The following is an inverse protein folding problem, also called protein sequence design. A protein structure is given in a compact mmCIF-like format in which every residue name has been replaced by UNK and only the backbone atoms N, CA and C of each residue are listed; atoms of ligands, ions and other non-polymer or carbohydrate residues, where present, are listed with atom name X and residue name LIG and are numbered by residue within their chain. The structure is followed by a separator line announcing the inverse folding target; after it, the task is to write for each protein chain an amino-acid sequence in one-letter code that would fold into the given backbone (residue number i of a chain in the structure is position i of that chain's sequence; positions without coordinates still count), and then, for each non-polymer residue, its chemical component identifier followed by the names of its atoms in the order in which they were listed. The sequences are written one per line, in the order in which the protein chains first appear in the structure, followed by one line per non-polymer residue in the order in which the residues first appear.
data_IF_633808651144
#
_entry.id   IF_633808651144
#
_cell.length_a   1.000
_cell.length_b   1.000
_cell.length_c   1.000
_cell.angle_alpha   90.00
_cell.angle_beta   90.00
_cell.angle_gamma   90.00
#
_symmetry.space_group_name_H-M   'P 1'
#
loop_
_entity.id
_entity.type
_entity.pdbx_description
1 polymer ?
#
# COMPACT_ATOMS: atom_id res chain seq x y z
N UNK A 1 26.40 -9.07 -18.60
CA UNK A 1 25.93 -9.22 -17.34
C UNK A 1 24.30 -9.31 -16.97
N UNK A 2 23.83 -10.42 -16.73
CA UNK A 2 22.33 -10.86 -16.97
C UNK A 2 22.48 -10.72 -15.51
N UNK A 3 21.63 -9.56 -15.06
CA UNK A 3 20.76 -9.77 -13.50
C UNK A 3 19.94 -10.66 -13.48
N UNK A 4 20.17 -12.06 -12.97
CA UNK A 4 19.04 -12.75 -12.52
C UNK A 4 17.71 -12.19 -11.75
N UNK A 5 16.78 -12.12 -12.45
CA UNK A 5 15.65 -11.61 -11.52
C UNK A 5 15.60 -12.46 -10.71
N UNK A 6 15.78 -12.60 -9.65
CA UNK A 6 15.61 -13.25 -8.56
C UNK A 6 14.02 -13.06 -8.04
N UNK A 7 13.40 -14.40 -8.22
CA UNK A 7 12.15 -14.96 -7.80
C UNK A 7 11.61 -14.33 -6.35
N UNK A 8 11.20 -13.24 -5.74
CA UNK A 8 10.28 -13.54 -4.52
C UNK A 8 9.54 -14.82 -4.50
N UNK A 9 10.00 -15.48 -3.66
CA UNK A 9 9.52 -16.85 -3.83
C UNK A 9 7.61 -16.39 -2.87
N UNK A 10 6.61 -17.34 -3.57
CA UNK A 10 5.14 -17.19 -3.00
C UNK A 10 5.18 -19.21 -3.05
N UNK A 11 4.43 -19.10 -2.12
CA UNK A 11 4.46 -20.89 -1.91
C UNK A 11 2.79 -21.09 -2.22
N UNK A 12 2.33 -20.33 -2.64
CA UNK A 12 0.55 -20.39 -2.79
C UNK A 12 -0.11 -20.71 -1.61
N UNK A 13 -0.34 -20.07 -0.72
CA UNK A 13 -0.79 -20.79 0.94
C UNK A 13 -1.38 -19.86 0.41
N UNK A 14 -2.26 -18.75 -0.56
CA UNK A 14 -2.87 -17.46 -0.21
C UNK A 14 -3.50 -16.54 1.34
N UNK A 15 -2.44 -16.72 2.21
CA UNK A 15 -2.30 -16.29 3.40
C UNK A 15 -2.25 -14.46 3.53
N UNK A 16 -1.12 -13.87 2.94
CA UNK A 16 -0.77 -13.14 2.45
C UNK A 16 -1.96 -12.19 2.04
N UNK A 17 -2.32 -12.77 0.95
CA UNK A 17 -3.60 -11.99 0.23
C UNK A 17 -4.54 -11.72 0.30
N UNK A 18 -5.11 -13.01 1.75
CA UNK A 18 -6.02 -12.39 2.53
C UNK A 18 -5.86 -11.73 3.86
N UNK A 19 -4.78 -11.30 4.10
CA UNK A 19 -4.41 -11.13 5.66
C UNK A 19 -4.25 -9.44 5.27
N UNK A 20 -3.56 -8.90 4.39
CA UNK A 20 -3.34 -7.78 4.12
C UNK A 20 -3.27 -6.27 2.97
N UNK A 21 -3.43 -5.44 3.42
CA UNK A 21 -3.87 -4.84 2.55
C UNK A 21 -2.72 -4.12 1.38
N UNK A 22 -3.05 -4.38 0.29
CA UNK A 22 -1.38 -4.01 -0.60
C UNK A 22 -1.57 -2.69 -1.56
N UNK A 23 -0.80 -1.68 -0.46
CA UNK A 23 -0.64 -0.69 -1.33
C UNK A 23 0.65 -0.23 -2.26
N UNK A 24 0.42 0.53 -2.72
CA UNK A 24 1.30 0.67 -4.33
C UNK A 24 1.71 2.07 -4.31
N UNK A 25 3.23 2.53 -4.72
CA UNK A 25 3.72 3.33 -5.10
C UNK A 25 3.14 3.65 -6.96
N UNK A 26 2.96 4.87 -7.18
CA UNK A 26 2.70 5.23 -8.73
C UNK A 26 3.12 4.45 -9.84
N UNK A 27 4.28 3.79 -9.45
CA UNK A 27 5.40 3.41 -10.19
C UNK A 27 4.90 1.91 -10.76
N UNK A 28 4.42 1.52 -9.65
CA UNK A 28 3.89 0.15 -9.50
C UNK A 28 2.47 -0.33 -10.26
N UNK A 29 1.59 1.01 -9.66
CA UNK A 29 0.41 0.82 -10.10
C UNK A 29 0.92 0.79 -12.40
N UNK A 30 1.44 1.36 -12.38
CA UNK A 30 1.81 1.67 -14.39
C UNK A 30 2.45 0.50 -14.71
N UNK A 31 3.33 -0.24 -13.49
CA UNK A 31 4.24 -1.90 -14.03
C UNK A 31 2.84 -3.02 -13.89
N UNK A 32 1.60 -2.77 -13.27
CA UNK A 32 0.77 -3.84 -13.10
C UNK A 32 -0.23 -3.52 -14.26
N UNK A 33 -0.81 -2.36 -14.46
CA UNK A 33 -1.89 -1.60 -15.83
C UNK A 33 -0.96 -2.19 -16.73
N UNK A 34 0.27 -2.21 -17.02
CA UNK A 34 0.96 -2.53 -18.41
C UNK A 34 0.80 -4.29 -18.43
N UNK A 35 1.23 -5.07 -17.39
CA UNK A 35 1.33 -6.36 -17.20
C UNK A 35 -0.43 -7.52 -17.62
N UNK A 36 -0.89 -6.19 -17.09
CA UNK A 36 -2.78 -6.43 -17.19
C UNK A 36 -3.66 -6.63 -18.76
N UNK A 37 -2.41 -5.52 -19.41
CA UNK A 37 -2.60 -5.09 -21.12
C UNK A 37 -3.87 -4.06 -20.51
N UNK A 38 -3.90 -3.00 -19.54
CA UNK A 38 -5.20 -2.31 -19.27
C UNK A 38 -4.34 -0.74 -19.15
N UNK A 39 -5.72 0.35 -19.87
CA UNK A 39 -5.60 1.57 -19.82
C UNK A 39 -4.69 1.63 -18.15
N UNK A 40 -4.13 2.79 -18.09
CA UNK A 40 -3.39 2.64 -16.38
C UNK A 40 -4.37 3.64 -15.78
N UNK A 41 -6.21 4.46 -16.34
CA UNK A 41 -6.90 5.02 -16.06
C UNK A 41 -7.89 4.03 -15.56
N UNK A 42 -8.01 2.92 -16.13
CA UNK A 42 -8.91 1.96 -16.35
C UNK A 42 -8.30 1.12 -15.28
N UNK A 43 -7.28 0.75 -15.08
CA UNK A 43 -6.65 -0.04 -13.54
C UNK A 43 -6.61 1.05 -12.79
N UNK A 44 -6.33 2.18 -12.42
CA UNK A 44 -6.76 3.01 -10.89
C UNK A 44 -8.15 2.53 -10.84
N UNK A 45 -9.21 2.79 -11.95
CA UNK A 45 -10.36 2.94 -11.39
C UNK A 45 -10.99 1.46 -10.79
N UNK A 46 -11.13 0.19 -11.53
CA UNK A 46 -11.07 -0.87 -11.34
C UNK A 46 -10.55 -1.38 -10.19
N UNK A 47 -9.24 -1.21 -9.57
CA UNK A 47 -8.05 -2.54 -9.02
C UNK A 47 -7.91 -1.28 -8.07
N UNK A 48 -7.87 -0.25 -8.01
CA UNK A 48 -7.45 0.55 -6.71
C UNK A 48 -8.48 1.17 -5.95
N UNK A 49 -8.31 1.37 -4.02
CA UNK A 49 -9.28 2.27 -3.58
C UNK A 49 -8.39 2.83 -3.10
N UNK A 50 -8.72 3.68 -2.24
CA UNK A 50 -7.96 4.85 -1.21
C UNK A 50 -7.98 3.79 0.40
N UNK A 51 -6.81 4.31 0.43
CA UNK A 51 -6.12 3.80 1.91
C UNK A 51 -5.09 4.88 2.52
N UNK A 52 -5.94 4.61 3.81
CA UNK A 52 -5.82 6.00 5.10
C UNK A 52 -5.24 5.21 6.20
N UNK A 53 -4.10 5.73 6.82
CA UNK A 53 -3.75 5.32 7.94
C UNK A 53 -3.48 6.03 9.25
N UNK A 54 -4.00 6.05 10.05
CA UNK A 54 -3.70 7.37 11.32
C UNK A 54 -2.60 6.04 12.49
N UNK A 55 -1.72 6.89 12.24
CA UNK A 55 -0.91 6.18 13.63
C UNK A 55 -0.78 7.42 14.69
N UNK A 56 -0.97 6.94 15.92
CA UNK A 56 -0.94 7.96 17.53
C UNK A 56 0.64 8.58 16.78
N UNK A 57 1.03 10.35 16.81
CA UNK A 57 2.54 10.42 17.22
C UNK A 57 2.62 10.09 18.38
N UNK A 58 4.39 9.36 17.66
CA UNK A 58 5.09 8.80 18.78
C UNK A 58 6.31 10.39 19.02
N UNK A 59 7.15 10.60 19.66
CA UNK A 59 8.16 11.75 19.87
C UNK A 59 9.38 11.37 19.35
N UNK A 60 9.43 10.38 19.16
CA UNK A 60 10.98 10.09 18.34
C UNK A 60 10.62 9.55 17.15
N UNK A 61 9.21 9.44 16.52
CA UNK A 61 8.90 10.10 14.70
C UNK A 61 9.12 11.03 14.27
N UNK A 62 10.51 11.18 13.20
CA UNK A 62 10.96 11.75 12.52
C UNK A 62 9.84 12.96 11.50
N UNK A 63 9.82 14.01 12.02
CA UNK A 63 8.51 15.11 11.53
C UNK A 63 8.41 15.01 9.96
N UNK A 64 9.37 14.53 8.82
CA UNK A 64 9.26 15.09 7.60
C UNK A 64 7.89 13.73 6.90
N UNK A 65 7.22 13.57 8.15
CA UNK A 65 5.72 12.86 7.30
C UNK A 65 4.78 13.57 7.79
N UNK A 66 3.46 13.54 7.21
CA UNK A 66 2.08 13.95 7.07
C UNK A 66 1.42 14.10 8.33
N UNK A 67 1.38 14.92 9.19
CA UNK A 67 0.83 15.17 10.22
C UNK A 67 -0.35 15.42 10.15
N UNK A 68 -1.42 15.27 11.13
CA UNK A 68 -2.42 15.89 11.14
C UNK A 68 -3.31 15.78 12.61
N UNK A 69 -4.04 16.52 13.04
CA UNK A 69 -4.59 16.56 14.23
C UNK A 69 -6.41 16.10 14.10
N UNK A 70 -6.55 15.33 14.67
CA UNK A 70 -8.02 15.11 15.41
C UNK A 70 -8.28 15.25 16.49
N UNK A 71 -9.12 15.71 17.33
CA UNK A 71 -9.54 15.98 18.63
C UNK A 71 -8.75 16.09 19.40
N UNK A 72 -7.95 16.92 19.23
CA UNK A 72 -6.51 18.17 20.00
C UNK A 72 -5.67 16.71 19.75
N UNK A 73 -5.37 15.54 19.29
CA UNK A 73 -4.46 14.34 19.25
C UNK A 73 -4.28 14.59 17.79
N UNK A 74 -2.36 14.54 18.32
CA UNK A 74 -1.49 14.45 16.83
C UNK A 74 -1.05 12.68 16.03
N UNK A 75 -1.36 12.77 14.86
CA UNK A 75 -1.46 11.30 14.31
C UNK A 75 -0.67 11.41 13.18
N UNK A 76 0.09 10.91 13.00
CA UNK A 76 0.93 10.48 11.85
C UNK A 76 -0.25 10.09 10.35
N UNK A 77 -0.21 10.45 9.31
CA UNK A 77 -1.04 10.27 8.11
C UNK A 77 -0.10 8.97 7.29
N UNK A 78 -0.75 7.87 7.08
CA UNK A 78 -0.23 7.14 5.93
C UNK A 78 -1.29 6.83 4.41
N UNK A 79 -0.66 7.87 3.66
CA UNK A 79 -1.99 7.95 2.64
C UNK A 79 -1.52 7.55 1.24
N UNK A 80 -2.37 6.38 0.84
CA UNK A 80 -1.73 5.70 -0.73
C UNK A 80 -2.86 5.00 -1.59
N UNK A 81 -2.88 4.90 -2.39
CA UNK A 81 -3.89 3.85 -2.78
C UNK A 81 -3.02 2.47 -2.92
N UNK A 82 -4.33 1.33 -2.74
CA UNK A 82 -4.26 0.35 -2.34
C UNK A 82 -5.19 -0.99 -3.55
N UNK A 83 -4.73 -1.88 -3.50
CA UNK A 83 -5.36 -3.20 -4.53
C UNK A 83 -6.98 -3.60 -3.80
N UNK A 84 -7.71 -3.48 -4.54
CA UNK A 84 -8.87 -3.89 -3.75
C UNK A 84 -8.90 -4.88 -3.60
N UNK A 85 -10.13 -5.14 -2.49
CA UNK A 85 -10.19 -6.83 -2.28
C UNK A 85 -11.32 -6.61 -2.22
N UNK A 86 -12.00 -8.26 -2.69
CA UNK A 86 -12.68 -8.64 -2.98
C UNK A 86 -13.26 -9.94 -2.03
N UNK A 87 -14.38 -9.94 -0.93
CA UNK A 87 -14.45 -10.72 -0.59
C UNK A 87 -13.27 -11.30 0.62
N UNK A 88 -12.83 -10.76 1.37
CA UNK A 88 -11.58 -10.72 2.39
C UNK A 88 -10.58 -10.79 1.94
N UNK A 89 -9.88 -10.44 -0.08
CA UNK A 89 -8.83 -10.94 -0.39
C UNK A 89 -8.50 -10.27 -1.48
N UNK A 90 -7.38 -9.99 -1.49
CA UNK A 90 -6.98 -9.26 -2.55
C UNK A 90 -7.41 -9.76 -3.71
N UNK A 91 -7.70 -8.68 -4.95
CA UNK A 91 -8.59 -8.94 -5.88
C UNK A 91 -8.02 -9.93 -6.66
N UNK A 92 -6.51 -9.69 -7.27
CA UNK A 92 -5.46 -10.51 -7.70
C UNK A 92 -5.44 -11.93 -7.38
N UNK A 93 -6.20 -12.77 -6.09
CA UNK A 93 -5.77 -14.02 -5.63
C UNK A 93 -6.82 -14.35 -6.74
N UNK A 94 -6.18 -15.66 -7.79
CA UNK A 94 -6.67 -16.87 -8.18
C UNK A 94 -6.17 -18.05 -8.41
N UNK A 95 -6.97 -18.90 -7.80
CA UNK A 95 -6.62 -20.41 -7.46
C UNK A 95 -5.49 -20.34 -6.49
N UNK A 96 -5.30 -19.84 -4.80
CA UNK A 96 -4.01 -19.80 -4.50
C UNK A 96 -2.78 -18.90 -5.09
N UNK A 97 -3.31 -18.38 -6.06
CA UNK A 97 -2.25 -17.90 -6.36
C UNK A 97 -2.20 -16.35 -7.08
N UNK A 98 -0.83 -15.45 -7.31
CA UNK A 98 -0.82 -14.22 -7.25
C UNK A 98 -1.41 -13.82 -9.36
N UNK A 99 -2.21 -13.50 -9.53
CA UNK A 99 -2.48 -13.32 -11.32
C UNK A 99 -1.89 -12.03 -11.55
N UNK A 100 -0.62 -11.41 -10.79
CA UNK A 100 0.13 -10.67 -10.89
C UNK A 100 1.32 -11.01 -10.46
N UNK A 101 2.00 -11.69 -10.87
CA UNK A 101 2.89 -12.29 -9.61
C UNK A 101 4.18 -11.70 -10.11
N UNK A 102 4.19 -11.77 -11.36
CA UNK A 102 5.39 -10.91 -12.30
C UNK A 102 5.61 -9.45 -12.20
N UNK A 103 4.71 -8.90 -11.62
CA UNK A 103 4.44 -7.20 -11.44
C UNK A 103 4.29 -6.99 -10.13
N UNK A 104 4.07 -8.06 -9.07
CA UNK A 104 3.72 -7.81 -7.94
C UNK A 104 4.23 -6.96 -6.92
N UNK A 105 3.77 -5.80 -6.19
CA UNK A 105 4.16 -4.88 -5.45
C UNK A 105 5.33 -5.17 -4.83
N UNK A 106 6.21 -3.86 -4.88
CA UNK A 106 7.06 -3.95 -3.37
C UNK A 106 6.78 -4.47 -2.07
N UNK A 107 5.63 -3.86 -1.10
CA UNK A 107 5.16 -4.86 -0.46
C UNK A 107 5.32 -6.30 0.11
N UNK A 108 4.44 -6.83 -1.20
CA UNK A 108 4.75 -8.44 -1.56
C UNK A 108 5.96 -8.79 -1.89
N UNK A 109 6.61 -8.50 -2.67
CA UNK A 109 8.00 -8.57 -2.97
C UNK A 109 9.15 -8.88 -1.68
N UNK A 110 8.96 -7.68 -0.81
CA UNK A 110 9.89 -7.79 0.40
C UNK A 110 9.17 -8.76 1.66
N UNK A 111 7.80 -9.04 1.39
CA UNK A 111 7.34 -10.32 2.68
C UNK A 111 8.14 -12.02 2.29
N UNK A 112 8.08 -12.28 3.61
CA UNK A 112 8.07 -11.98 5.07
C UNK A 112 8.82 -10.99 5.50
N UNK A 113 9.75 -10.43 5.43
CA UNK A 113 10.86 -9.53 6.04
C UNK A 113 10.22 -8.10 6.16
N UNK A 114 9.43 -7.98 5.53
CA UNK A 114 8.61 -6.29 5.55
C UNK A 114 7.74 -6.08 6.90
N UNK A 115 8.61 -5.48 7.99
CA UNK A 115 7.70 -5.22 9.03
C UNK A 115 7.76 -4.08 9.12
N UNK A 116 6.36 -3.39 9.28
CA UNK A 116 6.22 -2.00 9.44
C UNK A 116 5.90 -1.89 10.54
N UNK A 117 5.61 -2.95 11.44
CA UNK A 117 5.34 -2.28 13.04
C UNK A 117 5.66 -3.29 13.65
N UNK A 118 7.06 -4.36 13.67
CA UNK A 118 7.89 -5.59 14.00
C UNK A 118 7.01 -6.51 14.45
N UNK A 119 5.61 -6.38 13.74
CA UNK A 119 4.73 -7.84 13.43
C UNK A 119 5.02 -8.83 13.05
N UNK A 120 5.40 -10.12 13.56
CA UNK A 120 5.83 -11.27 13.03
C UNK A 120 4.40 -11.59 12.47
N UNK A 121 5.07 -12.57 10.75
CA UNK A 121 3.96 -13.18 10.22
C UNK A 121 4.19 -14.74 10.62
N UNK A 122 3.16 -15.26 12.00
CA UNK A 122 3.47 -16.40 12.68
C UNK A 122 2.83 -17.80 11.53
N UNK A 123 1.33 -16.71 10.42
CA UNK A 123 1.02 -17.98 9.58
C UNK A 123 2.02 -18.27 8.26
N UNK A 124 3.05 -16.89 7.97
CA UNK A 124 3.79 -17.39 7.01
C UNK A 124 4.64 -18.54 7.34
N UNK A 125 5.41 -19.92 6.55
CA UNK A 125 5.74 -20.59 6.45
C UNK A 125 7.55 -20.73 5.83
N UNK A 126 7.35 -19.80 5.00
CA UNK A 126 8.38 -19.28 4.34
C UNK A 126 9.55 -19.09 5.26
N UNK A 127 10.59 -19.93 4.68
CA UNK A 127 11.81 -20.17 6.19
C UNK A 127 12.67 -18.54 6.05
N UNK A 128 12.82 -17.72 6.71
CA UNK A 128 14.24 -16.54 6.88
C UNK A 128 15.07 -16.72 5.58
N UNK A 129 15.38 -18.20 5.52
CA UNK A 129 16.88 -18.04 4.87
C UNK A 129 16.43 -18.45 3.53
N UNK A 130 15.15 -19.08 2.88
CA UNK A 130 14.97 -19.24 1.11
C UNK A 130 14.88 -17.13 0.60
N UNK A 131 16.27 -16.52 0.55
CA UNK A 131 16.40 -15.22 0.40
C UNK A 131 16.35 -14.98 -1.04
N UNK A 132 15.15 -14.51 -1.77
CA UNK A 132 15.47 -13.59 -2.87
C UNK A 132 14.46 -12.15 -3.11
N UNK A 133 14.51 -12.19 -1.70
CA UNK A 133 13.48 -10.60 -1.33
C UNK A 133 13.94 -9.71 -1.99
N UNK A 134 13.31 -8.22 -2.17
CA UNK A 134 14.28 -7.17 -2.13
C UNK A 134 14.38 -6.92 -0.94
N UNK A 135 15.34 -5.95 -0.57
CA UNK A 135 15.84 -5.59 0.62
C UNK A 135 15.12 -4.82 1.40
N UNK A 136 14.37 -5.16 2.51
CA UNK A 136 13.08 -4.25 3.17
C UNK A 136 13.78 -3.01 3.74
N UNK A 137 15.21 -2.62 3.38
CA UNK A 137 15.87 -1.06 3.67
C UNK A 137 15.42 -0.54 2.85
N UNK A 138 15.36 -1.11 1.83
CA UNK A 138 14.34 0.13 0.04
C UNK A 138 13.47 0.75 0.29
N UNK A 139 12.24 0.11 1.32
CA UNK A 139 10.99 0.50 1.45
C UNK A 139 10.59 1.92 2.09
N UNK A 140 11.38 2.13 3.32
CA UNK A 140 11.96 3.49 3.90
C UNK A 140 12.01 4.59 3.28
N UNK A 141 13.40 4.29 2.34
CA UNK A 141 13.47 5.91 1.29
C UNK A 141 12.46 5.64 0.75
N UNK A 142 11.70 5.28 -0.10
CA UNK A 142 11.03 5.24 -1.34
C UNK A 142 9.79 5.62 -0.74
N UNK A 143 9.14 5.29 0.60
CA UNK A 143 8.09 5.66 1.17
C UNK A 143 7.87 7.15 1.59
N UNK A 144 9.40 7.68 2.16
CA UNK A 144 9.62 9.27 2.78
C UNK A 144 9.55 9.81 1.36
N UNK A 145 10.46 9.33 0.25
CA UNK A 145 10.25 10.30 -0.95
C UNK A 145 8.59 10.67 -1.20
N UNK A 146 8.06 9.38 -1.42
CA UNK A 146 6.50 9.36 -1.75
C UNK A 146 5.56 10.55 -0.83
N UNK A 147 5.90 10.28 0.31
CA UNK A 147 5.43 10.99 1.21
C UNK A 147 5.64 12.53 1.31
N UNK A 148 7.06 12.99 0.91
CA UNK A 148 7.47 14.18 0.71
C UNK A 148 6.63 14.73 -0.40
N UNK A 149 6.63 14.19 -1.68
CA UNK A 149 6.13 14.71 -3.04
C UNK A 149 4.86 14.70 -2.94
N UNK A 150 3.57 14.08 -2.17
CA UNK A 150 2.28 14.22 -1.57
C UNK A 150 1.75 15.56 -0.43
N UNK A 151 3.11 15.87 0.48
CA UNK A 151 3.43 17.01 0.77
C UNK A 151 3.53 18.37 0.06
N UNK A 152 4.48 18.24 -1.34
CA UNK A 152 4.68 19.26 -1.45
C UNK A 152 3.34 19.50 -3.24
N UNK A 153 3.04 18.51 -3.21
CA UNK A 153 2.30 18.47 -4.59
C UNK A 153 1.03 17.97 -4.61
N UNK A 154 0.36 17.49 -3.52
CA UNK A 154 -0.82 17.05 -3.20
C UNK A 154 -0.68 15.56 -4.19
N UNK A 155 -1.96 14.69 -3.35
CA UNK A 155 -2.06 13.58 -3.85
C UNK A 155 -2.38 13.36 -5.24
N UNK A 156 -3.30 14.48 -5.74
CA UNK A 156 -3.63 14.17 -7.00
C UNK A 156 -2.55 14.78 -8.38
N UNK A 157 -1.66 15.02 -7.75
CA UNK A 157 -0.39 15.86 -9.05
C UNK A 157 0.91 14.71 -8.53
N UNK A 158 0.82 13.85 -7.51
CA UNK A 158 1.97 12.27 -7.64
C UNK A 158 0.71 11.22 -8.34
N UNK A 159 -0.57 11.04 -7.85
CA UNK A 159 -1.19 10.07 -8.71
C UNK A 159 -1.38 10.60 -10.48
N UNK A 160 -1.19 10.71 -11.34
CA UNK A 160 -1.97 11.67 -12.87
C UNK A 160 -3.88 10.71 -12.36
N UNK A 161 -3.87 9.41 -11.97
CA UNK A 161 -5.41 9.11 -11.74
C UNK A 161 -5.53 8.67 -10.64
N UNK A 162 -6.83 9.23 -9.73
CA UNK A 162 -7.44 8.92 -8.65
C UNK A 162 -8.65 7.81 -9.07
N UNK A 163 -9.16 6.87 -8.07
CA UNK A 163 -10.14 6.12 -8.31
C UNK A 163 -11.42 6.72 -7.62
N UNK A 164 -12.26 6.82 -8.85
CA UNK A 164 -13.52 7.25 -8.11
C UNK A 164 -13.97 6.80 -6.74
N UNK A 165 -14.31 8.10 -6.11
CA UNK A 165 -14.87 7.84 -4.34
C UNK A 165 -15.81 7.14 -4.16
N UNK A 166 -16.28 6.19 -3.41
CA UNK A 166 -17.16 5.61 -2.84
C UNK A 166 -16.54 5.27 -1.58
N UNK A 167 -18.14 5.15 -1.26
CA UNK A 167 -17.96 4.74 0.55
C UNK A 167 -17.16 3.06 0.71
N UNK A 168 -17.66 2.35 -0.68
CA UNK A 168 -17.29 1.04 -0.20
C UNK A 168 -16.13 0.67 -0.78
N UNK A 169 -15.30 1.58 -1.65
CA UNK A 169 -14.15 1.45 -2.40
C UNK A 169 -13.12 2.43 -1.46
N UNK A 170 -13.03 2.56 -0.27
CA UNK A 170 -12.28 3.98 0.42
C UNK A 170 -12.39 3.13 2.32
N UNK A 171 -11.53 3.26 2.77
CA UNK A 171 -10.97 2.77 3.71
C UNK A 171 -9.99 3.81 4.88
N UNK A 172 -10.58 4.15 5.78
CA UNK A 172 -9.76 4.91 7.19
C UNK A 172 -9.24 3.65 7.66
N UNK A 173 -8.05 3.33 8.40
CA UNK A 173 -7.72 2.80 9.76
C UNK A 173 -7.37 4.20 10.57
N UNK A 174 -8.00 3.89 11.66
CA UNK A 174 -7.42 4.70 12.74
C UNK A 174 -7.26 3.66 14.05
N UNK A 175 -6.04 3.84 14.66
CA UNK A 175 -6.00 2.53 15.94
C UNK A 175 -5.83 1.72 15.22
N UNK A 176 -5.93 1.09 14.64
CA UNK A 176 -6.22 -0.36 14.25
C UNK A 176 -7.45 -0.87 13.50
N UNK A 177 -8.40 -0.04 13.87
CA UNK A 177 -9.94 -0.10 13.70
C UNK A 177 -10.12 0.61 12.02
N UNK A 178 -10.73 -0.29 11.49
CA UNK A 178 -11.52 -0.06 10.08
C UNK A 178 -12.76 0.97 10.60
N UNK A 179 -12.45 2.17 9.53
CA UNK A 179 -13.69 3.21 9.38
C UNK A 179 -13.98 3.47 7.87
N UNK A 180 -15.29 3.48 8.15
CA UNK A 180 -15.61 4.31 6.52
C UNK A 180 -15.03 5.58 6.24
N UNK A 181 -14.52 5.85 5.50
CA UNK A 181 -14.03 7.18 4.75
C UNK A 181 -15.05 8.16 4.75
N UNK A 182 -15.50 9.24 4.92
CA UNK A 182 -16.38 10.40 4.84
C UNK A 182 -16.19 11.27 3.65
N UNK A 183 -16.88 11.62 3.03
CA UNK A 183 -16.38 13.07 2.09
C UNK A 183 -15.42 14.13 2.77
N UNK A 184 -16.42 14.33 4.19
CA UNK A 184 -15.83 15.54 4.93
C UNK A 184 -14.63 14.73 5.52
N UNK A 185 -13.78 13.80 5.61
CA UNK A 185 -12.76 13.22 5.98
C UNK A 185 -11.86 13.45 5.17
N UNK A 186 -12.28 13.46 3.68
CA UNK A 186 -11.62 13.43 2.44
C UNK A 186 -11.82 15.24 1.94
N UNK A 187 -11.98 16.03 2.54
CA UNK A 187 -11.73 17.51 2.95
C UNK A 187 -10.97 17.91 3.65
N UNK A 188 -11.26 17.04 4.72
CA UNK A 188 -9.96 17.20 5.59
C UNK A 188 -8.73 16.65 5.47
N UNK A 189 -8.39 16.02 4.73
CA UNK A 189 -7.42 15.67 4.09
C UNK A 189 -7.27 15.78 2.66
N UNK A 190 -7.69 17.18 1.95
CA UNK A 190 -7.87 17.53 0.90
C UNK A 190 -7.47 19.04 1.77
N UNK A 191 -6.45 19.73 3.21
CA UNK A 191 -5.78 20.93 3.11
C UNK A 191 -5.78 21.68 1.52
N UNK A 192 -5.63 22.48 1.72
CA UNK A 192 -5.15 23.62 1.18
C UNK A 192 -3.46 23.41 2.12
N UNK A 193 -2.44 22.83 1.55
CA UNK A 193 -1.22 22.62 1.42
C UNK A 193 -0.76 23.72 -0.03
#
# INVERSE_FOLDING_TARGET
MIFMITENLCNGCDLCCRKYKIYLFPNEAKAIARNLHLNYREFVNQYLDYYFELFPYQPNMKTDFLGIVLDKKRYFLFLCLALKQKSNHCVFLKNKQCAIYNSRPLICRLFPEFKFYGEKFDFCKLDKQARNADDPRIFYPLFTKYIKEIKHNRLENVWKYLPEYTENNSCLIINGKKQKLSAEFLRILRPNL
#
